data_IF_877432258132
#
_entry.id   IF_877432258132
#
_cell.length_a   1.000
_cell.length_b   1.000
_cell.length_c   1.000
_cell.angle_alpha   90.00
_cell.angle_beta   90.00
_cell.angle_gamma   90.00
#
_symmetry.space_group_name_H-M   'P 1'
#
loop_
_entity.id
_entity.type
_entity.pdbx_description
1 polymer ?
#
# COMPACT_ATOMS: atom_id res chain seq x y z
N UNK A 1 55.19 -0.45 -35.76
CA UNK A 1 54.84 -2.00 -35.25
C UNK A 1 53.34 -1.82 -35.58
N UNK A 2 52.27 -1.56 -36.58
CA UNK A 2 51.26 -1.61 -36.81
C UNK A 2 50.44 -2.68 -36.26
N UNK A 3 49.24 -2.72 -35.45
CA UNK A 3 48.04 -3.86 -35.29
C UNK A 3 46.71 -3.16 -35.76
N UNK A 4 46.66 -4.03 -37.27
CA UNK A 4 45.23 -3.80 -37.92
C UNK A 4 44.52 -4.87 -37.53
N UNK A 5 43.52 -5.36 -36.72
CA UNK A 5 42.74 -5.60 -36.93
C UNK A 5 41.36 -5.59 -35.89
N UNK A 6 40.45 -4.84 -36.50
CA UNK A 6 39.18 -4.62 -36.03
C UNK A 6 37.84 -5.40 -36.65
N UNK A 7 37.69 -6.63 -36.32
CA UNK A 7 36.40 -7.01 -36.85
C UNK A 7 35.32 -6.46 -36.90
N UNK A 8 35.27 -6.81 -38.24
CA UNK A 8 33.56 -5.83 -39.21
C UNK A 8 32.26 -6.52 -38.32
N UNK A 9 31.61 -5.62 -37.81
CA UNK A 9 30.50 -6.12 -37.28
C UNK A 9 29.37 -6.05 -38.35
N UNK A 10 28.33 -7.22 -38.30
CA UNK A 10 27.97 -8.00 -39.84
C UNK A 10 26.42 -6.61 -39.46
N UNK A 11 26.35 -6.06 -40.75
CA UNK A 11 25.07 -5.52 -41.05
C UNK A 11 24.04 -5.47 -39.93
N UNK A 12 22.95 -4.30 -39.87
CA UNK A 12 21.62 -3.84 -39.60
C UNK A 12 20.94 -4.03 -40.58
N UNK A 13 20.13 -5.10 -40.14
CA UNK A 13 18.95 -5.17 -40.71
C UNK A 13 17.73 -4.22 -40.63
N UNK A 14 17.26 -3.85 -41.23
CA UNK A 14 15.89 -2.49 -41.50
C UNK A 14 14.96 -2.77 -40.64
N UNK A 15 14.07 -2.02 -40.01
CA UNK A 15 12.86 -2.42 -39.20
C UNK A 15 11.89 -3.00 -40.81
N UNK A 16 11.36 -3.56 -41.51
CA UNK A 16 10.16 -3.40 -42.42
C UNK A 16 9.46 -2.49 -41.87
N UNK A 17 9.16 -1.85 -42.80
CA UNK A 17 7.41 -0.80 -43.02
C UNK A 17 6.22 -1.80 -43.13
N UNK A 18 5.30 -2.04 -41.91
CA UNK A 18 4.39 -2.54 -41.89
C UNK A 18 3.06 -0.74 -42.19
N UNK A 19 2.89 -0.54 -43.16
CA UNK A 19 2.28 -0.03 -43.81
C UNK A 19 0.45 -0.41 -42.83
N UNK A 20 -0.25 0.94 -42.67
CA UNK A 20 -1.24 0.70 -41.70
C UNK A 20 -2.60 0.07 -42.51
N UNK A 21 -3.41 -0.83 -42.32
CA UNK A 21 -4.36 -1.34 -42.64
C UNK A 21 -5.79 -0.27 -42.40
N UNK A 22 -6.71 -0.04 -43.25
CA UNK A 22 -7.37 0.78 -42.88
C UNK A 22 -8.56 0.93 -41.80
N UNK A 23 -9.15 1.67 -41.61
CA UNK A 23 -10.58 2.12 -41.20
C UNK A 23 -11.25 0.80 -41.19
N UNK A 24 -11.58 0.72 -39.50
CA UNK A 24 -12.75 0.19 -39.49
C UNK A 24 -13.69 1.14 -38.94
N UNK A 25 -15.16 0.93 -38.65
CA UNK A 25 -16.06 2.34 -37.94
C UNK A 25 -15.83 1.48 -36.79
N UNK A 26 -15.52 3.20 -35.86
CA UNK A 26 -15.46 3.53 -34.62
C UNK A 26 -16.82 3.26 -33.90
N UNK A 27 -16.87 1.86 -33.26
CA UNK A 27 -18.17 1.16 -31.98
C UNK A 27 -17.95 2.00 -31.04
N UNK A 28 -19.41 2.74 -30.59
CA UNK A 28 -19.37 3.68 -29.58
C UNK A 28 -18.93 2.96 -28.46
N UNK A 29 -18.72 3.45 -27.70
CA UNK A 29 -18.41 3.00 -26.14
C UNK A 29 -19.27 2.57 -25.18
N UNK A 30 -20.67 2.97 -25.40
CA UNK A 30 -21.65 2.29 -24.26
C UNK A 30 -22.23 1.16 -24.48
N UNK A 31 -22.03 0.85 -25.47
CA UNK A 31 -22.81 -0.68 -26.26
C UNK A 31 -22.34 -1.85 -25.32
N UNK A 32 -20.80 -1.59 -24.47
CA UNK A 32 -20.35 -2.89 -23.96
C UNK A 32 -21.33 -3.64 -22.37
N UNK A 33 -21.90 -3.10 -22.12
CA UNK A 33 -22.76 -3.17 -20.33
C UNK A 33 -23.93 -4.12 -20.84
N UNK A 34 -24.44 -4.79 -21.70
CA UNK A 34 -25.62 -5.29 -21.94
C UNK A 34 -25.33 -6.94 -22.85
N UNK A 35 -24.96 -7.92 -22.47
CA UNK A 35 -24.97 -9.15 -22.79
C UNK A 35 -23.44 -10.03 -23.38
N UNK A 36 -22.83 -10.37 -21.73
CA UNK A 36 -21.86 -11.64 -22.07
C UNK A 36 -22.62 -12.85 -22.18
N UNK A 37 -22.39 -13.22 -22.97
CA UNK A 37 -23.46 -14.67 -23.11
C UNK A 37 -22.76 -15.37 -21.81
N UNK A 38 -23.56 -16.21 -21.33
CA UNK A 38 -23.34 -17.18 -20.82
C UNK A 38 -22.70 -18.37 -21.18
N UNK A 39 -21.34 -18.94 -21.22
CA UNK A 39 -20.29 -19.88 -22.21
C UNK A 39 -20.80 -21.05 -20.99
N UNK A 40 -22.27 -22.13 -21.09
CA UNK A 40 -22.20 -22.95 -20.65
C UNK A 40 -20.95 -23.83 -20.90
N UNK A 41 -20.19 -24.33 -19.54
CA UNK A 41 -19.14 -25.10 -19.68
C UNK A 41 -19.69 -26.83 -19.78
N UNK A 42 -19.24 -27.20 -21.38
CA UNK A 42 -19.53 -28.91 -21.05
C UNK A 42 -18.82 -29.64 -19.78
N UNK A 43 -19.72 -30.23 -18.84
CA UNK A 43 -19.56 -31.09 -17.85
C UNK A 43 -18.54 -32.57 -18.78
N UNK A 44 -17.63 -32.52 -18.31
CA UNK A 44 -16.47 -33.08 -18.43
C UNK A 44 -17.13 -34.58 -17.49
N UNK A 45 -16.80 -36.16 -18.08
CA UNK A 45 -17.62 -36.72 -17.65
C UNK A 45 -17.01 -37.75 -16.56
N UNK A 46 -17.16 -37.83 -15.36
CA UNK A 46 -15.71 -38.87 -13.78
C UNK A 46 -16.00 -39.67 -14.27
N UNK A 47 -14.63 -40.46 -14.90
CA UNK A 47 -13.99 -41.73 -15.00
C UNK A 47 -13.54 -42.54 -13.28
N UNK A 48 -14.73 -43.21 -13.22
CA UNK A 48 -14.56 -44.15 -11.74
C UNK A 48 -13.62 -44.93 -12.41
N UNK A 49 -12.78 -45.21 -11.95
CA UNK A 49 -11.69 -46.39 -11.88
C UNK A 49 -11.90 -47.28 -10.75
N UNK A 50 -12.43 -48.06 -10.57
CA UNK A 50 -12.68 -49.30 -9.59
C UNK A 50 -11.46 -50.52 -9.48
N UNK A 51 -11.78 -50.83 -8.21
CA UNK A 51 -9.91 -50.86 -7.75
C UNK A 51 -9.47 -52.60 -8.50
N UNK A 52 -8.45 -52.57 -7.83
CA UNK A 52 -7.54 -54.44 -7.99
C UNK A 52 -6.16 -53.83 -7.06
N UNK A 53 -5.46 -54.26 -6.32
CA UNK A 53 -5.69 -55.17 -5.59
C UNK A 53 -4.81 -55.77 -4.48
N UNK A 54 -5.19 -56.01 -3.18
CA UNK A 54 -4.10 -56.35 -2.22
C UNK A 54 -3.38 -57.98 -2.64
N UNK A 55 -2.00 -57.35 -2.50
CA UNK A 55 -1.44 -59.04 -2.63
C UNK A 55 -0.13 -58.76 -1.52
N UNK A 56 0.04 -59.77 -0.84
CA UNK A 56 0.86 -60.08 0.23
C UNK A 56 2.05 -60.77 0.17
N UNK A 57 3.54 -60.19 0.70
CA UNK A 57 4.22 -60.73 1.02
C UNK A 57 5.56 -60.81 -0.14
N UNK A 58 7.13 -61.38 0.46
CA UNK A 58 7.29 -61.72 1.48
C UNK A 58 8.27 -60.97 2.30
N UNK A 59 8.41 -60.67 3.91
CA UNK A 59 9.51 -60.51 4.08
C UNK A 59 11.03 -60.52 3.71
N UNK A 60 11.68 -60.00 2.84
CA UNK A 60 13.53 -60.23 2.88
C UNK A 60 14.03 -60.02 3.93
N UNK A 61 14.54 -60.80 4.64
CA UNK A 61 15.43 -60.45 5.25
C UNK A 61 16.96 -60.00 5.10
N UNK A 62 16.95 -58.80 5.52
CA UNK A 62 18.55 -57.99 5.11
C UNK A 62 19.27 -58.23 6.18
N UNK A 63 20.45 -59.14 5.85
CA UNK A 63 21.63 -58.94 6.63
C UNK A 63 21.96 -57.20 7.16
N UNK A 64 21.80 -57.55 8.23
CA UNK A 64 22.86 -55.92 8.94
C UNK A 64 24.02 -55.64 8.62
N UNK A 65 24.81 -54.66 7.89
CA UNK A 65 25.80 -54.82 7.76
C UNK A 65 27.41 -54.53 9.29
N UNK A 66 27.64 -55.29 9.07
CA UNK A 66 28.62 -54.55 10.26
C UNK A 66 29.21 -53.63 9.76
N UNK A 67 28.63 -52.76 10.90
CA UNK A 67 29.25 -51.01 11.02
C UNK A 67 30.39 -51.34 11.32
N UNK A 68 31.60 -51.17 10.74
CA UNK A 68 32.84 -50.64 10.74
C UNK A 68 33.43 -49.42 12.14
N UNK A 69 33.64 -49.51 13.17
CA UNK A 69 33.73 -48.68 14.40
C UNK A 69 34.10 -47.43 13.09
N UNK A 70 33.66 -46.34 13.07
CA UNK A 70 34.23 -45.10 12.66
C UNK A 70 35.55 -44.49 13.11
N UNK A 71 36.73 -43.95 12.23
CA UNK A 71 37.77 -43.36 13.01
C UNK A 71 37.25 -42.40 14.44
N UNK A 72 38.23 -42.81 15.54
CA UNK A 72 37.87 -41.84 16.52
C UNK A 72 37.74 -40.31 15.86
N UNK A 73 36.99 -39.35 15.91
CA UNK A 73 36.99 -38.13 15.80
C UNK A 73 38.62 -37.66 15.86
N UNK A 74 39.72 -37.20 15.18
CA UNK A 74 40.68 -36.69 15.35
C UNK A 74 40.63 -35.32 16.28
N UNK A 75 41.05 -35.39 17.65
CA UNK A 75 41.08 -34.04 18.70
C UNK A 75 41.01 -32.66 17.35
N UNK A 76 39.94 -32.20 17.81
CA UNK A 76 39.65 -30.71 17.26
C UNK A 76 40.87 -29.79 17.41
N UNK A 77 41.22 -28.97 16.18
CA UNK A 77 42.00 -28.12 16.59
C UNK A 77 41.71 -27.23 18.03
N UNK A 78 42.69 -27.28 18.90
CA UNK A 78 42.59 -26.39 20.20
C UNK A 78 41.77 -24.79 19.48
N UNK A 79 40.73 -24.48 20.19
CA UNK A 79 40.16 -23.18 19.89
C UNK A 79 40.94 -22.02 19.75
N UNK A 80 41.25 -21.61 18.97
CA UNK A 80 41.89 -20.23 18.46
C UNK A 80 41.19 -19.25 19.81
N UNK A 81 41.73 -18.95 20.51
CA UNK A 81 41.38 -17.61 21.67
C UNK A 81 39.97 -16.58 21.08
N UNK A 82 39.05 -17.30 21.67
CA UNK A 82 37.81 -16.42 21.46
C UNK A 82 38.40 -14.91 21.23
N UNK A 83 38.52 -14.50 20.07
CA UNK A 83 38.62 -12.41 20.11
C UNK A 83 38.02 -11.99 20.52
N UNK A 84 38.02 -11.14 21.61
CA UNK A 84 37.06 -10.25 22.74
C UNK A 84 36.17 -9.99 21.93
N UNK A 85 34.92 -10.80 22.54
CA UNK A 85 33.78 -10.03 22.12
C UNK A 85 33.84 -8.95 22.35
N UNK A 86 33.50 -7.52 21.57
CA UNK A 86 33.50 -6.17 21.80
C UNK A 86 32.18 -6.15 22.17
N UNK A 87 32.06 -6.45 24.15
CA UNK A 87 30.64 -5.97 24.73
C UNK A 87 30.74 -4.85 24.24
N UNK A 88 29.47 -4.59 23.51
CA UNK A 88 28.95 -3.56 23.13
C UNK A 88 28.18 -3.08 24.49
N UNK A 89 28.99 -2.27 24.96
CA UNK A 89 28.62 -1.78 26.67
C UNK A 89 27.14 -1.26 26.10
N UNK A 90 26.34 -1.70 26.96
CA UNK A 90 24.60 -0.84 26.85
C UNK A 90 24.69 0.52 26.38
N UNK A 91 23.98 0.98 25.75
CA UNK A 91 24.24 2.43 25.85
C UNK A 91 23.71 3.03 26.57
N UNK A 92 24.36 3.66 27.34
CA UNK A 92 24.05 4.29 28.77
C UNK A 92 23.41 5.25 28.23
N UNK A 93 21.89 5.28 28.32
CA UNK A 93 20.87 6.31 28.01
C UNK A 93 21.72 7.53 29.01
N UNK A 94 22.37 8.42 28.87
CA UNK A 94 22.72 9.66 29.27
C UNK A 94 21.27 10.24 29.62
N UNK A 95 21.10 9.86 31.47
CA UNK A 95 20.29 10.95 31.66
C UNK A 95 21.24 12.21 31.67
N UNK A 96 20.69 13.66 31.45
CA UNK A 96 20.61 14.57 31.43
C UNK A 96 20.94 15.24 29.76
N UNK A 97 20.07 15.55 29.46
CA UNK A 97 19.64 17.27 29.28
C UNK A 97 18.32 16.90 28.23
N UNK A 98 17.73 16.50 29.28
CA UNK A 98 15.90 16.99 28.90
C UNK A 98 16.31 18.59 28.94
N UNK A 99 16.62 19.73 27.74
CA UNK A 99 15.74 20.56 27.78
C UNK A 99 14.24 20.76 28.18
N UNK A 100 14.01 21.20 29.33
CA UNK A 100 12.45 21.73 29.74
C UNK A 100 12.53 23.13 28.61
N UNK A 101 12.32 22.88 27.56
CA UNK A 101 11.93 24.10 26.32
C UNK A 101 10.24 24.24 27.09
N UNK A 102 10.06 24.62 27.86
CA UNK A 102 8.87 25.32 28.08
C UNK A 102 7.88 24.72 27.32
N UNK A 103 6.67 24.34 28.29
CA UNK A 103 5.48 24.83 28.24
C UNK A 103 5.58 26.60 28.32
N UNK A 104 5.45 26.88 27.28
CA UNK A 104 5.04 28.29 27.10
C UNK A 104 3.23 28.18 27.85
N UNK A 105 3.16 28.54 28.96
CA UNK A 105 2.20 29.15 29.56
C UNK A 105 1.43 30.33 28.91
N UNK A 106 0.74 30.43 27.62
CA UNK A 106 0.28 31.42 27.22
C UNK A 106 -0.80 32.09 28.19
N UNK A 107 -0.17 33.84 28.17
CA UNK A 107 -0.46 35.14 29.25
C UNK A 107 -2.22 34.88 28.99
N UNK A 108 -3.29 34.97 30.05
CA UNK A 108 -4.55 35.46 29.42
C UNK A 108 -4.53 36.82 28.62
N UNK A 109 -5.03 36.33 27.22
CA UNK A 109 -5.58 37.67 26.70
C UNK A 109 -6.50 38.43 27.26
N UNK A 110 -5.96 39.43 28.06
CA UNK A 110 -6.73 40.34 28.41
C UNK A 110 -7.17 41.26 26.94
N UNK A 111 -8.13 40.86 26.87
CA UNK A 111 -9.50 41.69 25.84
C UNK A 111 -9.45 42.99 26.43
N UNK A 112 -8.74 44.03 25.63
CA UNK A 112 -8.35 45.02 25.62
C UNK A 112 -9.61 45.68 25.14
N UNK A 113 -10.56 46.06 26.19
CA UNK A 113 -11.87 46.69 25.84
C UNK A 113 -11.45 47.98 24.91
N UNK A 114 -12.06 47.63 23.42
CA UNK A 114 -12.56 49.10 22.95
C UNK A 114 -13.84 49.68 23.95
N UNK A 115 -13.11 50.58 24.56
CA UNK A 115 -13.96 51.82 24.94
C UNK A 115 -14.44 52.29 23.90
N UNK A 116 -15.94 52.27 23.66
CA UNK A 116 -16.48 53.06 22.71
C UNK A 116 -17.18 53.99 23.56
N UNK A 117 -16.69 55.03 23.68
CA UNK A 117 -16.86 56.78 24.32
C UNK A 117 -18.33 56.67 23.36
N UNK A 118 -18.76 56.24 24.28
CA UNK A 118 -20.60 57.08 24.13
C UNK A 118 -20.29 57.93 24.97
N UNK A 119 -20.03 58.93 24.50
CA UNK A 119 -19.86 60.65 25.45
C UNK A 119 -21.29 60.93 25.36
N UNK A 120 -21.66 61.49 26.64
CA UNK A 120 -23.33 61.66 27.02
C UNK A 120 -23.41 63.11 25.93
N UNK A 121 -24.60 63.28 24.97
CA UNK A 121 -25.28 64.58 25.23
C UNK A 121 -26.40 64.12 24.92
N UNK A 122 -27.01 64.59 26.59
CA UNK A 122 -28.29 64.29 27.12
C UNK A 122 -29.48 65.06 25.96
N UNK A 123 -30.09 64.92 25.63
CA UNK A 123 -31.46 65.59 25.01
C UNK A 123 -32.42 64.98 25.71
N UNK A 124 -33.17 66.25 25.89
CA UNK A 124 -34.32 66.27 27.17
C UNK A 124 -35.64 65.76 26.73
N UNK A 125 -36.15 64.74 27.68
CA UNK A 125 -37.38 64.69 27.40
C UNK A 125 -38.58 65.18 26.56
N UNK A 126 -38.76 64.77 25.63
CA UNK A 126 -40.12 64.70 24.88
C UNK A 126 -40.71 63.27 25.20
N UNK A 127 -42.36 63.34 25.30
CA UNK A 127 -43.08 62.22 25.42
C UNK A 127 -42.97 61.52 24.50
N UNK A 128 -42.64 60.23 23.80
CA UNK A 128 -42.25 59.54 22.90
C UNK A 128 -43.52 58.39 23.27
N UNK A 129 -44.77 58.98 22.00
CA UNK A 129 -46.00 57.91 22.14
C UNK A 129 -45.27 56.99 21.70
N UNK A 130 -45.99 55.46 22.35
CA UNK A 130 -45.44 53.90 21.99
C UNK A 130 -45.64 53.73 20.44
N UNK A 131 -44.91 54.11 19.90
CA UNK A 131 -44.55 53.64 18.30
C UNK A 131 -44.89 52.25 18.44
N UNK A 132 -46.04 51.57 18.44
CA UNK A 132 -45.67 50.06 17.95
C UNK A 132 -44.38 49.60 16.82
N UNK A 133 -43.77 48.88 17.20
CA UNK A 133 -42.28 48.86 16.72
C UNK A 133 -42.68 47.76 15.59
N UNK A 134 -42.56 48.11 13.75
CA UNK A 134 -42.68 46.96 13.20
C UNK A 134 -42.19 45.56 13.75
N UNK A 135 -43.25 44.83 13.83
CA UNK A 135 -42.97 43.47 14.40
C UNK A 135 -41.87 42.73 13.15
N UNK A 136 -40.66 42.70 13.20
CA UNK A 136 -39.61 42.71 12.39
C UNK A 136 -39.89 41.60 11.69
N UNK A 137 -39.83 41.70 10.20
CA UNK A 137 -39.86 40.03 9.53
C UNK A 137 -38.77 39.22 9.95
N UNK A 138 -38.72 38.38 10.32
CA UNK A 138 -37.33 37.38 10.90
C UNK A 138 -36.34 37.36 10.32
N UNK A 139 -35.20 37.82 10.51
CA UNK A 139 -34.34 38.17 9.94
C UNK A 139 -33.67 36.76 9.24
N UNK A 140 -33.57 37.09 7.67
CA UNK A 140 -33.26 35.38 7.13
C UNK A 140 -31.72 35.03 7.13
N UNK A 141 -30.76 36.32 8.00
CA UNK A 141 -29.25 36.50 7.81
C UNK A 141 -28.58 35.50 8.24
N UNK A 142 -29.22 34.32 8.95
CA UNK A 142 -28.96 33.04 9.58
C UNK A 142 -28.88 32.12 8.66
N UNK A 143 -29.18 31.96 7.45
CA UNK A 143 -28.96 31.00 6.57
C UNK A 143 -27.78 31.34 5.71
N UNK A 144 -27.10 32.72 5.51
CA UNK A 144 -26.15 32.78 4.87
C UNK A 144 -24.75 32.45 6.05
N UNK A 145 -24.75 32.76 7.22
CA UNK A 145 -23.97 32.28 8.31
C UNK A 145 -23.74 30.83 8.20
N UNK A 146 -25.13 30.03 8.65
CA UNK A 146 -24.76 28.65 8.45
C UNK A 146 -24.13 27.91 7.32
N UNK A 147 -24.81 28.57 6.14
CA UNK A 147 -24.16 27.53 5.01
C UNK A 147 -22.41 28.52 4.77
N UNK A 148 -21.85 29.11 5.47
CA UNK A 148 -20.34 29.53 5.50
C UNK A 148 -19.95 28.79 6.59
N UNK A 149 -20.86 28.12 7.35
CA UNK A 149 -20.01 27.55 8.85
C UNK A 149 -19.64 25.92 8.20
N UNK A 150 -21.20 25.20 7.18
CA UNK A 150 -21.35 24.03 6.50
C UNK A 150 -20.02 24.08 5.96
N UNK A 151 -19.89 25.36 4.92
CA UNK A 151 -18.88 25.24 3.99
C UNK A 151 -17.55 24.93 4.73
N UNK A 152 -17.25 25.42 5.72
CA UNK A 152 -15.70 25.32 6.39
C UNK A 152 -15.68 24.09 7.10
N UNK A 153 -16.97 23.53 7.69
CA UNK A 153 -17.15 22.38 8.16
C UNK A 153 -16.56 21.16 7.05
N UNK A 154 -16.39 21.25 5.98
CA UNK A 154 -16.16 20.88 4.64
C UNK A 154 -17.56 19.75 4.37
N UNK A 155 -18.54 20.14 4.78
CA UNK A 155 -19.52 19.26 4.55
C UNK A 155 -20.92 19.58 3.00
N UNK A 156 -19.67 19.44 1.96
CA UNK A 156 -19.91 20.15 0.78
C UNK A 156 -21.26 20.04 0.05
N UNK A 157 -21.51 18.68 0.10
CA UNK A 157 -23.07 18.67 -0.62
C UNK A 157 -24.45 20.13 0.33
N UNK A 158 -23.91 19.59 1.14
CA UNK A 158 -25.09 20.66 2.25
C UNK A 158 -24.82 22.30 2.04
N UNK A 159 -23.59 22.66 2.20
CA UNK A 159 -23.00 23.92 2.34
C UNK A 159 -23.59 24.39 0.17
N UNK A 160 -23.17 23.60 -0.35
CA UNK A 160 -23.83 23.91 -1.97
C UNK A 160 -25.21 24.01 -2.18
N UNK A 161 -26.24 23.31 -1.13
CA UNK A 161 -27.44 23.06 -1.68
C UNK A 161 -28.09 24.62 -0.68
N UNK A 162 -27.25 24.70 0.03
CA UNK A 162 -27.65 25.81 1.38
C UNK A 162 -27.28 27.27 0.71
N UNK A 163 -25.80 27.56 -0.07
CA UNK A 163 -25.33 28.46 -0.73
C UNK A 163 -26.38 28.62 -2.03
N UNK A 164 -26.90 27.74 -2.58
CA UNK A 164 -27.98 28.27 -3.72
C UNK A 164 -29.37 28.81 -3.12
N UNK A 165 -29.63 28.41 -2.05
CA UNK A 165 -30.58 28.77 -1.44
C UNK A 165 -30.52 30.14 -0.98
N UNK A 166 -29.60 30.73 -0.24
CA UNK A 166 -29.29 31.63 -0.12
C UNK A 166 -29.39 32.95 -1.00
N UNK A 167 -28.27 32.14 -2.03
CA UNK A 167 -28.10 33.17 -3.66
C UNK A 167 -29.91 33.70 -4.04
N UNK A 168 -30.18 32.28 -3.96
CA UNK A 168 -32.08 32.66 -4.47
C UNK A 168 -33.10 33.87 -3.38
N UNK A 169 -32.55 33.70 -2.37
CA UNK A 169 -33.10 34.85 -1.03
C UNK A 169 -32.52 35.94 -1.33
N UNK A 170 -31.08 36.66 -1.75
CA UNK A 170 -30.88 37.39 -1.69
C UNK A 170 -31.21 38.32 -2.92
N UNK A 171 -31.10 37.78 -3.95
CA UNK A 171 -31.86 37.73 -5.50
C UNK A 171 -33.25 38.47 -5.17
N UNK A 172 -34.19 37.72 -4.29
CA UNK A 172 -35.24 38.74 -4.09
C UNK A 172 -35.11 39.76 -3.21
N UNK A 173 -34.14 40.54 -2.95
CA UNK A 173 -34.38 41.50 -1.98
C UNK A 173 -34.49 41.43 -0.30
N UNK A 174 -34.75 40.14 -0.27
CA UNK A 174 -34.76 39.72 1.26
C UNK A 174 -33.65 40.07 2.38
N UNK A 175 -32.62 39.88 1.54
CA UNK A 175 -31.03 39.72 2.65
C UNK A 175 -30.04 40.62 2.08
N UNK A 176 -29.73 41.70 3.40
CA UNK A 176 -28.77 42.60 3.12
C UNK A 176 -27.27 42.15 3.19
N UNK A 177 -26.88 40.74 3.60
CA UNK A 177 -25.69 40.10 3.22
C UNK A 177 -25.34 39.15 1.85
N UNK A 178 -25.01 39.78 0.93
CA UNK A 178 -25.54 38.94 -0.51
C UNK A 178 -23.96 37.89 -0.55
N UNK A 179 -22.84 39.01 0.22
CA UNK A 179 -21.42 38.59 0.06
C UNK A 179 -21.10 37.49 0.51
N UNK A 180 -21.76 37.04 1.88
CA UNK A 180 -21.92 36.07 2.24
C UNK A 180 -22.14 34.56 1.62
N UNK A 181 -23.60 34.44 1.49
CA UNK A 181 -24.33 33.66 -0.45
C UNK A 181 -22.66 33.06 -0.74
N UNK A 182 -22.36 33.92 -1.27
CA UNK A 182 -21.44 33.82 -2.48
C UNK A 182 -19.59 33.51 -1.43
N UNK A 183 -19.48 33.53 -0.58
CA UNK A 183 -18.74 33.04 0.22
C UNK A 183 -18.74 31.61 0.70
N UNK A 184 -19.92 31.36 1.44
CA UNK A 184 -20.65 29.90 1.54
C UNK A 184 -20.44 29.13 0.13
N UNK A 185 -21.05 29.31 -0.78
CA UNK A 185 -21.17 28.76 -2.46
C UNK A 185 -19.66 28.45 -2.71
N UNK A 186 -18.48 29.60 -2.80
CA UNK A 186 -17.48 29.38 -3.08
C UNK A 186 -16.38 28.27 -2.19
N UNK A 187 -16.42 28.37 -0.99
CA UNK A 187 -16.05 27.54 -0.17
C UNK A 187 -16.55 26.28 -0.45
N UNK A 188 -17.93 25.98 -0.44
CA UNK A 188 -18.41 24.40 -0.56
C UNK A 188 -17.87 23.90 -1.88
N UNK A 189 -17.71 24.88 -2.87
CA UNK A 189 -16.83 24.38 -4.01
C UNK A 189 -15.26 24.03 -4.25
N UNK A 190 -14.41 25.06 -3.46
CA UNK A 190 -13.61 24.25 -2.93
C UNK A 190 -13.34 23.08 -2.38
N UNK A 191 -13.71 23.00 -1.23
CA UNK A 191 -14.26 21.84 -0.32
C UNK A 191 -15.04 20.72 -1.06
N UNK A 192 -15.61 20.78 -2.01
CA UNK A 192 -16.14 19.53 -3.21
C UNK A 192 -14.44 19.32 -4.04
N UNK A 193 -13.89 20.44 -4.36
CA UNK A 193 -12.73 19.72 -5.34
C UNK A 193 -11.63 19.31 -4.35
N UNK A 194 -11.10 19.77 -3.12
CA UNK A 194 -10.51 19.31 -2.32
C UNK A 194 -10.27 18.16 -1.78
N UNK A 195 -11.49 17.33 -1.92
CA UNK A 195 -12.38 16.10 -1.17
C UNK A 195 -12.37 15.18 -2.45
N UNK A 196 -13.00 15.57 -3.38
CA UNK A 196 -12.67 14.91 -4.87
C UNK A 196 -11.05 14.82 -5.06
N UNK A 197 -9.99 15.30 -4.71
CA UNK A 197 -8.51 15.77 -5.48
C UNK A 197 -7.90 14.23 -3.84
N UNK A 198 -8.14 14.61 -2.72
CA UNK A 198 -8.12 13.68 -1.90
C UNK A 198 -7.93 12.39 -1.50
N UNK A 199 -9.69 12.10 -2.01
CA UNK A 199 -10.18 10.51 -2.47
C UNK A 199 -9.41 9.76 -3.84
N UNK A 200 -9.14 10.73 -4.92
CA UNK A 200 -8.65 10.70 -5.49
C UNK A 200 -7.63 10.21 -5.80
N UNK A 201 -6.58 11.14 -5.34
CA UNK A 201 -5.07 10.84 -4.97
C UNK A 201 -5.09 9.76 -3.45
N UNK A 202 -6.15 9.35 -2.98
CA UNK A 202 -6.37 7.98 -1.90
C UNK A 202 -5.85 6.65 -2.59
N UNK A 203 -6.82 6.59 -3.46
CA UNK A 203 -7.35 5.58 -4.22
C UNK A 203 -6.38 5.39 -5.25
N UNK A 204 -5.43 6.73 -6.11
CA UNK A 204 -4.41 6.79 -6.96
C UNK A 204 -3.07 6.32 -5.91
N UNK A 205 -3.17 6.30 -4.69
CA UNK A 205 -1.54 5.93 -3.85
C UNK A 205 -1.00 4.31 -4.67
N UNK A 206 -0.67 4.71 -5.76
CA UNK A 206 0.30 3.51 -6.40
C UNK A 206 1.33 3.25 -5.36
N UNK A 207 1.37 1.77 -5.01
CA UNK A 207 2.54 1.55 -4.37
C UNK A 207 3.86 1.82 -4.71
N UNK A 208 4.40 2.63 -4.40
CA UNK A 208 5.90 3.15 -4.65
C UNK A 208 6.52 2.02 -5.40
N UNK A 209 7.50 1.97 -6.56
CA UNK A 209 8.52 0.81 -6.63
C UNK A 209 9.04 -0.02 -5.69
N UNK A 210 9.67 1.23 -4.61
CA UNK A 210 10.27 0.97 -3.98
C UNK A 210 9.94 0.31 -2.73
N UNK A 211 8.25 0.72 -2.15
CA UNK A 211 7.62 -0.03 -1.39
C UNK A 211 7.24 -1.64 -1.77
N UNK A 212 7.11 -1.83 -2.92
CA UNK A 212 7.17 -3.23 -3.79
C UNK A 212 8.14 -3.71 -3.65
N UNK A 213 9.41 -3.50 -3.96
CA UNK A 213 10.59 -4.12 -3.68
C UNK A 213 10.80 -4.83 -2.36
N UNK A 214 10.60 -3.42 -1.29
CA UNK A 214 10.46 -3.97 0.12
C UNK A 214 9.57 -4.92 0.86
N UNK A 215 7.90 -5.09 0.17
CA UNK A 215 7.48 -6.29 0.61
C UNK A 215 7.45 -7.44 -0.17
N UNK A 216 8.57 -7.59 -1.90
CA UNK A 216 8.99 -8.92 -2.31
C UNK A 216 10.01 -9.18 -1.42
N UNK A 217 10.93 -8.40 -0.70
CA UNK A 217 12.46 -8.85 0.25
C UNK A 217 11.65 -9.05 1.55
N UNK A 218 10.20 -8.54 1.57
CA UNK A 218 10.01 -9.42 3.29
C UNK A 218 9.19 -11.02 2.86
N UNK A 219 8.50 -11.51 1.79
CA UNK A 219 8.00 -12.23 1.73
C UNK A 219 9.37 -13.35 1.02
N UNK A 220 10.53 -13.30 0.29
CA UNK A 220 11.58 -13.78 0.27
C UNK A 220 11.95 -14.32 1.15
N UNK A 221 12.21 -13.40 1.90
CA UNK A 221 13.23 -13.67 3.72
C UNK A 221 12.12 -14.75 4.54
N UNK A 222 11.23 -14.09 4.51
CA UNK A 222 9.95 -14.90 5.06
C UNK A 222 9.99 -16.46 4.90
N UNK A 223 9.47 -16.34 3.68
CA UNK A 223 9.58 -17.99 3.13
C UNK A 223 10.86 -18.54 2.83
N UNK A 224 12.16 -17.99 2.58
CA UNK A 224 13.38 -18.54 2.67
C UNK A 224 13.71 -19.08 4.15
N UNK A 225 13.38 -17.96 4.81
CA UNK A 225 13.86 -18.84 6.40
C UNK A 225 13.13 -19.71 7.00
N UNK A 226 11.59 -19.76 6.49
CA UNK A 226 11.37 -20.93 6.74
C UNK A 226 11.56 -22.65 6.20
N UNK A 227 12.07 -22.05 4.84
CA UNK A 227 12.63 -23.28 4.39
C UNK A 227 13.76 -23.79 4.80
N UNK A 228 14.81 -22.93 4.81
CA UNK A 228 15.64 -23.16 5.45
C UNK A 228 16.02 -23.92 6.83
N UNK A 229 14.98 -23.34 8.13
CA UNK A 229 14.25 -24.16 9.04
C UNK A 229 14.01 -25.41 8.91
N UNK A 230 12.83 -25.68 8.15
CA UNK A 230 12.87 -27.17 7.47
C UNK A 230 13.66 -28.52 7.37
N UNK A 231 15.07 -27.14 6.38
CA UNK A 231 15.77 -28.08 5.59
C UNK A 231 16.63 -28.54 6.75
N UNK A 232 16.70 -27.50 7.63
CA UNK A 232 18.18 -27.80 8.84
C UNK A 232 17.33 -29.17 9.54
N UNK A 233 16.46 -28.96 9.94
CA UNK A 233 15.39 -29.55 10.87
C UNK A 233 15.09 -31.01 10.43
N UNK A 234 14.90 -31.41 8.72
CA UNK A 234 14.80 -32.63 8.43
C UNK A 234 15.60 -33.13 8.06
N UNK A 235 16.63 -32.50 7.34
CA UNK A 235 17.56 -32.88 6.59
C UNK A 235 16.79 -32.76 5.30
N UNK A 236 15.89 -32.79 4.81
CA UNK A 236 15.29 -32.97 3.07
C UNK A 236 14.99 -31.87 2.51
N UNK A 237 14.89 -32.36 1.10
CA UNK A 237 14.52 -30.58 0.94
C UNK A 237 12.77 -29.71 0.78
N UNK A 238 12.90 -28.76 1.20
CA UNK A 238 11.73 -28.21 1.56
C UNK A 238 10.82 -28.29 0.38
N UNK A 239 9.68 -28.33 0.62
CA UNK A 239 8.13 -28.34 0.38
C UNK A 239 7.70 -26.60 -0.12
N UNK A 240 7.64 -26.47 -0.87
CA UNK A 240 7.32 -24.71 -1.05
C UNK A 240 7.20 -24.89 -2.47
N UNK A 241 5.80 -23.92 -1.96
CA UNK A 241 4.63 -23.94 -3.17
C UNK A 241 3.64 -22.77 -2.85
N UNK A 242 3.25 -22.27 -4.02
CA UNK A 242 1.96 -20.70 -3.99
C UNK A 242 0.96 -20.98 -3.89
N UNK A 243 0.33 -21.03 -2.85
CA UNK A 243 -1.38 -21.10 -2.90
C UNK A 243 -1.93 -19.97 -2.79
N UNK A 244 -3.53 -19.96 -2.83
CA UNK A 244 -4.31 -19.03 -3.11
C UNK A 244 -4.47 -17.84 -1.88
N UNK A 245 -3.74 -18.32 -0.74
CA UNK A 245 -3.89 -17.02 0.50
C UNK A 245 -2.34 -16.68 0.58
N UNK A 246 -1.49 -16.80 0.22
CA UNK A 246 -0.17 -17.15 0.47
C UNK A 246 1.01 -17.83 -0.10
N UNK A 247 2.20 -18.59 0.43
CA UNK A 247 3.16 -19.45 0.41
C UNK A 247 2.99 -20.54 1.46
N UNK A 248 3.13 -21.99 0.85
CA UNK A 248 3.14 -22.92 1.67
C UNK A 248 4.35 -23.24 1.94
N UNK A 249 5.12 -24.26 2.98
CA UNK A 249 6.45 -24.11 3.32
C UNK A 249 6.53 -25.52 4.61
N UNK A 250 6.37 -26.85 3.56
CA UNK A 250 5.65 -28.09 4.26
C UNK A 250 4.84 -27.95 5.18
N UNK A 251 3.86 -27.24 4.29
CA UNK A 251 2.25 -27.11 4.79
C UNK A 251 2.01 -26.47 5.97
N UNK A 252 2.80 -25.00 6.48
CA UNK A 252 2.14 -24.29 7.07
C UNK A 252 2.61 -23.25 5.87
N UNK A 253 2.00 -22.40 6.33
CA UNK A 253 1.01 -20.87 5.52
C UNK A 253 1.01 -20.13 6.10
N UNK A 254 2.36 -19.14 5.02
CA UNK A 254 2.71 -17.95 5.20
C UNK A 254 2.06 -16.55 4.53
N UNK A 255 1.31 -15.80 5.20
CA UNK A 255 0.65 -14.97 4.14
C UNK A 255 1.60 -13.60 3.44
N UNK A 256 1.12 -13.31 2.42
CA UNK A 256 2.12 -12.53 1.37
C UNK A 256 1.94 -11.16 2.12
N UNK A 257 2.72 -10.33 1.63
CA UNK A 257 2.97 -8.80 1.94
C UNK A 257 2.69 -8.16 0.48
N UNK A 258 3.06 -9.08 -0.83
CA UNK A 258 3.26 -8.26 -1.69
C UNK A 258 1.49 -8.43 -2.38
N UNK A 259 1.06 -7.11 -2.12
CA UNK A 259 -0.07 -7.27 -2.92
C UNK A 259 -0.03 -7.03 -4.49
N UNK A 260 1.00 -7.38 -4.99
CA UNK A 260 0.89 -7.26 -6.60
C UNK A 260 0.79 -8.56 -6.98
N UNK A 261 0.87 -8.97 -8.36
CA UNK A 261 0.99 -9.49 -9.13
C UNK A 261 2.24 -10.05 -8.96
N UNK A 262 2.60 -11.91 -8.73
CA UNK A 262 3.64 -12.24 -8.31
C UNK A 262 3.69 -13.78 -8.44
N UNK A 263 4.73 -14.61 -9.10
CA UNK A 263 5.23 -15.98 -9.11
C UNK A 263 5.86 -16.68 -8.25
N UNK A 264 6.03 -17.55 -7.36
CA UNK A 264 7.35 -18.62 -6.58
C UNK A 264 7.71 -19.49 -7.31
N UNK A 265 8.79 -19.61 -7.59
CA UNK A 265 9.29 -20.46 -8.21
C UNK A 265 10.47 -21.34 -7.13
N UNK A 266 10.61 -22.70 -6.82
CA UNK A 266 11.68 -23.37 -6.19
C UNK A 266 12.30 -24.03 -6.59
N UNK A 267 14.04 -24.05 -6.55
CA UNK A 267 14.17 -25.03 -7.46
C UNK A 267 15.67 -25.80 -6.50
N UNK A 268 15.73 -26.92 -6.46
CA UNK A 268 16.93 -27.80 -5.98
C UNK A 268 16.72 -28.97 -6.21
N UNK A 269 17.48 -29.71 -5.14
CA UNK A 269 17.89 -30.94 -5.35
C UNK A 269 18.01 -31.85 -3.64
N UNK A 270 18.80 -30.83 -3.12
CA UNK A 270 19.05 -31.22 -1.57
C UNK A 270 18.81 -30.28 -0.65
N UNK A 271 18.61 -30.07 0.87
CA UNK A 271 18.66 -29.45 2.20
C UNK A 271 19.49 -28.17 1.86
N UNK A 272 20.66 -28.82 1.04
CA UNK A 272 21.56 -27.88 1.29
C UNK A 272 21.52 -27.05 -0.29
N UNK A 273 20.91 -27.33 -1.46
CA UNK A 273 21.39 -26.44 -2.44
C UNK A 273 19.82 -26.61 -3.31
N UNK A 274 19.45 -25.79 -2.94
CA UNK A 274 17.93 -25.31 -3.78
C UNK A 274 17.98 -23.36 -3.06
N UNK A 275 17.00 -22.98 -4.67
CA UNK A 275 16.75 -21.69 -4.66
C UNK A 275 15.26 -21.50 -4.95
N UNK A 276 15.27 -20.54 -4.18
CA UNK A 276 13.76 -19.89 -4.25
C UNK A 276 13.70 -18.49 -4.65
N UNK A 277 12.82 -18.38 -5.56
CA UNK A 277 12.82 -17.28 -6.13
C UNK A 277 11.02 -16.78 -6.66
N UNK A 278 11.07 -15.34 -6.29
CA UNK A 278 9.85 -14.72 -6.21
C UNK A 278 9.95 -13.26 -7.31
N UNK A 279 9.42 -13.36 -8.44
CA UNK A 279 9.35 -12.40 -9.82
C UNK A 279 7.78 -11.58 -9.43
N UNK A 280 8.19 -10.45 -9.51
CA UNK A 280 7.05 -9.65 -9.78
C UNK A 280 7.05 -8.45 -10.18
N UNK A 281 5.80 -7.45 -10.30
CA UNK A 281 6.11 -6.42 -11.35
C UNK A 281 5.49 -5.27 -10.38
N UNK A 282 6.29 -4.07 -10.54
CA UNK A 282 5.96 -2.60 -10.34
C UNK A 282 7.38 -2.13 -9.51
N UNK A 283 7.83 -3.12 -9.25
CA UNK A 283 9.11 -2.69 -8.12
C UNK A 283 10.49 -2.08 -9.55
N UNK A 284 11.29 -1.78 -8.48
CA UNK A 284 12.65 -1.89 -9.13
C UNK A 284 13.42 -2.59 -9.56
N UNK A 285 13.18 -3.80 -8.99
CA UNK A 285 13.63 -5.20 -9.41
C UNK A 285 12.48 -5.89 -9.77
N UNK A 286 13.06 -6.86 -10.61
CA UNK A 286 12.14 -7.83 -11.26
C UNK A 286 12.01 -9.25 -10.68
N UNK A 287 13.20 -9.58 -10.23
CA UNK A 287 13.04 -10.79 -9.14
C UNK A 287 13.89 -10.74 -8.09
N UNK A 288 13.15 -11.55 -6.77
CA UNK A 288 14.22 -11.62 -5.44
C UNK A 288 14.48 -12.71 -5.42
N UNK A 289 15.68 -13.39 -4.94
CA UNK A 289 16.05 -14.97 -4.46
C UNK A 289 16.26 -15.20 -2.87
N UNK A 290 16.24 -16.54 -2.69
CA UNK A 290 16.72 -17.13 -1.41
C UNK A 290 17.26 -18.15 -2.03
N UNK A 291 19.27 -18.39 -1.18
CA UNK A 291 19.26 -19.92 -1.67
C UNK A 291 19.68 -20.44 -0.24
N UNK A 292 19.97 -21.47 -0.19
CA UNK A 292 20.37 -22.38 1.09
C UNK A 292 21.21 -21.90 1.51
N UNK A 293 22.52 -21.86 1.34
CA UNK A 293 23.70 -20.88 1.57
C UNK A 293 24.36 -19.86 1.65
N UNK A 294 23.75 -18.65 0.79
CA UNK A 294 23.64 -17.90 0.47
C UNK A 294 22.72 -16.55 1.02
N UNK A 295 21.73 -17.03 1.37
CA UNK A 295 20.74 -15.91 2.01
C UNK A 295 20.11 -15.44 0.72
N UNK A 296 19.18 -14.41 1.34
CA UNK A 296 18.69 -13.60 0.37
C UNK A 296 19.45 -12.80 -0.27
N UNK A 297 19.20 -12.58 -1.89
CA UNK A 297 19.86 -11.95 -3.08
C UNK A 297 18.87 -11.14 -4.08
N UNK A 298 19.40 -9.84 -4.83
CA UNK A 298 18.75 -9.19 -5.55
C UNK A 298 18.69 -10.26 -6.60
N UNK A 299 17.34 -10.37 -7.45
CA UNK A 299 17.76 -11.07 -9.39
C UNK A 299 17.43 -12.61 -8.74
N UNK A 300 17.16 -13.17 -10.27
CA UNK A 300 16.75 -14.50 -10.17
C UNK A 300 17.38 -15.62 -9.65
N UNK A 301 17.35 -16.69 -9.48
CA UNK A 301 18.44 -17.88 -9.65
C UNK A 301 19.09 -18.11 -10.25
N UNK A 302 20.31 -18.09 -10.17
CA UNK A 302 21.25 -18.80 -10.94
C UNK A 302 20.95 -20.01 -11.62
N UNK A 303 20.83 -20.32 -12.80
CA UNK A 303 21.39 -21.72 -13.31
C UNK A 303 22.60 -21.74 -13.16
N UNK A 304 22.93 -22.79 -12.07
CA UNK A 304 24.31 -23.72 -11.89
C UNK A 304 23.80 -24.69 -12.88
#
# INVERSE_FOLDING_TARGET
>A
MSNPDKPEQPGAAAPGAQSPAADGPAASPWEAIIGQPVHESPAQPSEETPGATTDAAPEATAEAPVVEPAPEPAPAPASADPAPTEVIDPVQDAPDAQDHEATQVLDPVVLAGTASDTDGVERPSGVEEPQAEPVGEPDRDWMGVTAFITGALLLSPVAIILGHLGLGAAKRGRARHRSFAIAGLVLGYLGLIATVAGVYLLLTQTTSPEAIDAQAQQDVTAVGAAAATHAVETGALPDVEQVDAGYSVAGETIAPHLETQHALTFTGTTATDWCLEITYAGGNQTAMSYTATGGMAQGACSAE
#
